data_IF_016848035987
#
_entry.id   IF_016848035987
#
_cell.length_a   1.000
_cell.length_b   1.000
_cell.length_c   1.000
_cell.angle_alpha   90.00
_cell.angle_beta   90.00
_cell.angle_gamma   90.00
#
_symmetry.space_group_name_H-M   'P 1'
#
loop_
_entity.id
_entity.type
_entity.pdbx_description
1 polymer ?
#
# COMPACT_ATOMS: atom_id res chain seq x y z
N UNK A 1 -14.68 5.87 -32.57
CA UNK A 1 -14.86 7.65 -32.93
C UNK A 1 -15.68 7.72 -31.82
N UNK A 2 -15.54 8.58 -30.30
CA UNK A 2 -16.21 8.99 -29.25
C UNK A 2 -15.65 10.28 -29.51
N UNK A 3 -17.02 11.26 -29.33
CA UNK A 3 -17.36 12.56 -28.98
C UNK A 3 -17.26 12.87 -27.47
N UNK A 4 -16.37 13.43 -27.36
CA UNK A 4 -16.80 13.85 -26.13
C UNK A 4 -17.52 15.14 -25.70
N UNK A 5 -17.70 15.69 -24.34
CA UNK A 5 -19.20 17.01 -24.65
C UNK A 5 -18.24 17.96 -24.85
N UNK A 6 -19.44 18.99 -25.18
CA UNK A 6 -19.01 20.92 -25.30
C UNK A 6 -18.52 21.20 -24.40
N UNK A 7 -17.57 21.54 -24.51
CA UNK A 7 -16.91 22.90 -23.46
C UNK A 7 -18.07 23.41 -22.72
N UNK A 8 -18.24 23.46 -21.43
CA UNK A 8 -19.33 24.23 -20.24
C UNK A 8 -18.51 25.49 -20.35
N UNK A 9 -19.31 26.37 -20.69
CA UNK A 9 -19.42 27.66 -20.80
C UNK A 9 -18.68 28.50 -19.20
N UNK A 10 -17.56 28.58 -19.18
CA UNK A 10 -17.86 29.90 -17.81
C UNK A 10 -17.82 31.25 -18.18
N UNK A 11 -18.87 31.33 -17.46
CA UNK A 11 -19.48 32.58 -16.76
C UNK A 11 -18.65 33.90 -16.91
N UNK A 12 -18.03 34.89 -17.76
CA UNK A 12 -17.02 35.56 -17.58
C UNK A 12 -17.61 36.78 -16.70
N UNK A 13 -16.90 36.45 -15.21
CA UNK A 13 -17.42 37.52 -14.69
C UNK A 13 -16.85 38.67 -14.70
N UNK A 14 -16.71 39.36 -15.74
CA UNK A 14 -16.18 40.91 -16.39
C UNK A 14 -16.27 42.04 -14.72
N UNK A 15 -15.16 41.87 -14.36
CA UNK A 15 -14.60 42.94 -12.92
C UNK A 15 -14.40 44.04 -14.12
N UNK A 16 -14.93 45.30 -14.60
CA UNK A 16 -14.66 46.22 -14.75
C UNK A 16 -12.85 46.91 -13.07
N UNK A 17 -11.48 47.18 -14.47
CA UNK A 17 -10.44 47.10 -13.68
C UNK A 17 -10.33 48.50 -13.29
N UNK A 18 -11.08 48.63 -11.52
CA UNK A 18 -10.93 50.25 -11.29
C UNK A 18 -9.52 50.94 -11.68
N UNK A 19 -10.02 51.87 -12.88
CA UNK A 19 -8.70 53.05 -12.94
C UNK A 19 -7.81 53.47 -11.83
N UNK A 20 -6.42 54.06 -12.25
CA UNK A 20 -5.90 54.74 -11.44
C UNK A 20 -6.36 55.93 -10.53
N UNK A 21 -7.13 55.58 -9.74
CA UNK A 21 -7.54 56.72 -8.42
C UNK A 21 -6.42 56.38 -7.26
N UNK A 22 -5.45 57.25 -6.60
CA UNK A 22 -5.51 57.32 -5.55
C UNK A 22 -5.85 56.56 -4.59
N UNK A 23 -5.03 55.21 -4.17
CA UNK A 23 -5.85 54.42 -3.16
C UNK A 23 -5.98 55.49 -1.49
N UNK A 24 -6.50 55.23 -0.80
CA UNK A 24 -6.01 55.73 0.85
C UNK A 24 -5.16 54.84 1.19
N UNK A 25 -4.04 55.43 2.29
CA UNK A 25 -3.06 54.83 3.05
C UNK A 25 -3.84 53.87 3.37
N UNK A 26 -5.20 53.75 4.11
CA UNK A 26 -5.64 52.50 4.64
C UNK A 26 -6.19 51.83 3.70
N UNK A 27 -6.31 51.68 2.52
CA UNK A 27 -6.50 50.39 1.57
C UNK A 27 -5.02 50.09 0.97
N UNK A 28 -3.94 50.49 1.18
CA UNK A 28 -2.74 49.93 1.00
C UNK A 28 -2.52 49.08 2.50
N UNK A 29 -2.86 49.41 3.70
CA UNK A 29 -2.94 48.38 4.86
C UNK A 29 -3.50 47.19 4.71
N UNK A 30 -4.66 47.54 4.30
CA UNK A 30 -5.59 46.31 3.46
C UNK A 30 -4.83 45.28 2.55
N UNK A 31 -4.45 45.56 1.65
CA UNK A 31 -3.69 45.28 0.73
C UNK A 31 -2.64 44.30 1.31
N UNK A 32 -1.45 45.11 2.09
CA UNK A 32 -0.69 44.24 2.43
C UNK A 32 -0.86 43.18 3.70
N UNK A 33 -2.18 43.55 4.25
CA UNK A 33 -2.77 42.09 5.15
C UNK A 33 -3.08 41.14 4.60
N UNK A 34 -4.09 41.43 3.27
CA UNK A 34 -4.52 40.62 2.46
C UNK A 34 -3.35 39.84 2.02
N UNK A 35 -2.38 40.11 1.41
CA UNK A 35 -1.23 39.53 0.46
C UNK A 35 0.19 38.54 1.72
N UNK A 36 -0.31 39.31 2.80
CA UNK A 36 0.54 38.39 3.79
C UNK A 36 -0.22 37.18 4.35
N UNK A 37 -1.82 37.15 4.44
CA UNK A 37 -2.50 35.93 4.89
C UNK A 37 -2.63 35.24 3.56
N UNK A 38 -2.49 35.33 1.94
CA UNK A 38 -2.12 34.38 1.05
C UNK A 38 -1.16 33.63 1.26
N UNK A 39 0.13 35.09 1.75
CA UNK A 39 1.61 34.30 1.54
C UNK A 39 0.81 33.12 2.40
N UNK A 40 0.91 32.91 3.90
CA UNK A 40 1.03 32.35 5.01
C UNK A 40 0.08 30.98 4.26
N UNK A 41 -1.08 31.17 3.33
CA UNK A 41 -1.77 29.90 3.10
C UNK A 41 -1.00 29.20 2.38
N UNK A 42 -0.62 30.38 1.14
CA UNK A 42 0.00 29.39 0.08
C UNK A 42 1.63 28.67 0.43
N UNK A 43 2.37 29.13 1.51
CA UNK A 43 2.93 28.46 2.78
C UNK A 43 2.41 27.19 3.09
N UNK A 44 1.71 26.97 4.09
CA UNK A 44 0.73 25.88 4.68
C UNK A 44 0.18 25.03 3.27
N UNK A 45 -0.21 25.88 2.73
CA UNK A 45 -0.74 24.77 1.20
C UNK A 45 0.31 23.71 0.62
N UNK A 46 1.67 24.32 0.21
CA UNK A 46 2.56 23.94 -0.28
C UNK A 46 3.34 23.09 0.70
N UNK A 47 3.36 23.31 2.17
CA UNK A 47 3.91 22.54 3.21
C UNK A 47 2.64 21.16 3.35
N UNK A 48 1.36 21.30 3.45
CA UNK A 48 0.52 20.30 3.51
C UNK A 48 1.13 19.25 2.46
N UNK A 49 0.99 19.47 1.15
CA UNK A 49 1.29 18.93 -0.72
C UNK A 49 2.59 18.28 0.01
N UNK A 50 3.56 18.49 0.26
CA UNK A 50 4.75 18.30 0.61
C UNK A 50 4.43 17.14 1.50
N UNK A 51 4.48 17.66 2.75
CA UNK A 51 3.99 16.34 3.66
C UNK A 51 3.43 14.79 3.21
N UNK A 52 2.13 15.31 2.24
CA UNK A 52 1.64 14.31 1.84
C UNK A 52 2.13 13.52 0.93
N UNK A 53 3.45 14.11 -0.12
CA UNK A 53 3.99 13.17 -0.55
C UNK A 53 5.54 12.51 0.06
N UNK A 54 5.76 13.42 1.10
CA UNK A 54 6.64 12.21 2.19
C UNK A 54 6.18 11.41 2.60
N UNK A 55 4.83 11.55 3.14
CA UNK A 55 4.31 9.98 3.97
C UNK A 55 3.41 9.46 3.34
N UNK A 56 3.36 9.54 1.63
CA UNK A 56 3.47 8.54 0.58
C UNK A 56 4.55 7.48 0.48
N UNK A 57 5.49 8.41 0.57
CA UNK A 57 7.10 8.05 -0.26
C UNK A 57 7.71 6.65 0.73
N UNK A 58 7.33 7.29 2.21
CA UNK A 58 7.83 6.55 3.21
C UNK A 58 6.54 4.99 3.19
N UNK A 59 5.79 5.11 3.44
CA UNK A 59 4.56 4.12 3.20
C UNK A 59 4.86 2.90 2.22
N UNK A 60 5.32 3.99 0.75
CA UNK A 60 5.69 2.97 -0.06
C UNK A 60 6.94 2.20 0.03
N UNK A 61 8.15 2.94 0.70
CA UNK A 61 9.51 2.05 0.63
C UNK A 61 9.47 1.22 2.12
N UNK A 62 8.41 1.44 3.01
CA UNK A 62 7.94 0.30 4.17
C UNK A 62 7.45 -0.82 3.12
N UNK A 63 6.46 -0.38 2.76
CA UNK A 63 6.01 -1.63 1.82
C UNK A 63 6.68 -2.46 1.02
N UNK A 64 7.76 -1.87 -0.18
CA UNK A 64 8.49 -2.34 -0.74
C UNK A 64 9.77 -3.31 0.19
N UNK A 65 9.86 -2.68 1.38
CA UNK A 65 10.71 -3.31 2.26
C UNK A 65 10.29 -4.52 3.13
N UNK A 66 9.18 -4.24 3.41
CA UNK A 66 8.04 -5.76 3.78
C UNK A 66 7.57 -6.60 2.64
N UNK A 67 7.57 -6.29 1.36
CA UNK A 67 7.54 -7.06 0.22
C UNK A 67 8.80 -7.91 -0.42
N UNK A 68 9.63 -7.66 0.08
CA UNK A 68 11.27 -8.00 -0.18
C UNK A 68 11.73 -8.65 1.12
N UNK A 69 11.27 -8.55 2.35
CA UNK A 69 11.34 -9.49 3.09
C UNK A 69 10.49 -11.16 3.03
N UNK A 70 8.95 -10.79 2.33
CA UNK A 70 8.06 -12.13 2.28
C UNK A 70 8.51 -12.71 1.09
N UNK A 71 8.73 -11.98 -0.28
CA UNK A 71 9.32 -12.96 -0.99
C UNK A 71 10.90 -13.79 -0.51
N UNK A 72 11.43 -12.96 0.09
CA UNK A 72 12.68 -13.76 0.69
C UNK A 72 12.41 -15.30 1.53
N UNK A 73 11.18 -14.68 1.91
CA UNK A 73 10.44 -16.17 2.77
C UNK A 73 9.83 -17.02 1.84
N UNK A 74 9.58 -16.47 1.36
CA UNK A 74 8.80 -17.37 -0.28
C UNK A 74 9.76 -17.96 -0.75
N UNK A 75 10.56 -17.75 -0.97
CA UNK A 75 12.11 -18.56 -1.48
C UNK A 75 12.51 -19.75 -1.17
N UNK A 76 12.88 -19.17 0.55
CA UNK A 76 13.18 -19.84 1.09
C UNK A 76 12.77 -21.23 1.83
N UNK A 77 11.52 -21.02 1.82
CA UNK A 77 10.39 -22.01 2.10
C UNK A 77 9.67 -22.93 0.96
N UNK A 78 10.11 -22.48 0.18
CA UNK A 78 9.97 -23.29 -1.45
C UNK A 78 11.39 -23.91 -1.35
N UNK A 79 12.64 -23.81 -1.50
CA UNK A 79 13.40 -24.60 -1.31
C UNK A 79 13.34 -25.29 -0.05
N UNK A 80 13.17 -25.19 0.87
CA UNK A 80 12.86 -26.07 2.06
C UNK A 80 11.88 -27.24 1.58
N UNK A 81 10.77 -27.34 0.62
CA UNK A 81 9.45 -27.68 0.34
C UNK A 81 10.38 -29.03 -0.34
N UNK A 82 11.56 -28.00 -1.51
CA UNK A 82 11.74 -29.14 -2.89
C UNK A 82 12.86 -29.91 -1.86
N UNK A 83 13.83 -29.68 -1.14
CA UNK A 83 14.58 -30.54 -0.69
C UNK A 83 13.91 -32.06 0.39
N UNK A 84 13.00 -31.06 1.19
CA UNK A 84 12.29 -32.26 2.37
C UNK A 84 11.65 -33.34 0.84
N UNK A 85 10.89 -32.53 0.00
CA UNK A 85 10.05 -33.38 -0.78
C UNK A 85 11.14 -34.75 -1.82
N UNK A 86 12.21 -34.12 -2.13
CA UNK A 86 13.76 -34.87 -2.71
C UNK A 86 14.62 -35.91 -1.75
N UNK A 87 14.39 -35.46 -0.45
CA UNK A 87 14.65 -36.71 0.18
C UNK A 87 13.68 -37.70 0.47
N UNK A 88 12.29 -37.33 0.53
CA UNK A 88 11.38 -38.40 0.48
C UNK A 88 11.48 -39.21 -0.09
N UNK A 89 10.75 -38.74 -1.62
CA UNK A 89 11.31 -39.57 -3.11
C UNK A 89 12.80 -39.94 -3.19
N UNK A 90 13.63 -39.89 -2.76
CA UNK A 90 14.90 -40.87 -2.13
C UNK A 90 14.48 -41.99 -1.51
N UNK A 91 14.33 -41.83 -0.13
CA UNK A 91 14.03 -42.71 0.90
C UNK A 91 12.27 -43.40 0.40
N UNK A 92 11.60 -43.00 -0.72
CA UNK A 92 10.89 -43.91 -0.85
C UNK A 92 11.09 -45.32 -1.87
N UNK A 93 12.61 -45.04 -2.66
CA UNK A 93 12.55 -45.82 -3.25
C UNK A 93 13.57 -46.95 -2.63
N UNK A 94 14.11 -46.34 -1.46
CA UNK A 94 14.42 -48.02 0.14
C UNK A 94 13.40 -47.84 0.52
N UNK A 95 12.52 -47.56 0.94
CA UNK A 95 11.59 -47.58 1.78
C UNK A 95 10.77 -49.17 1.88
N UNK A 96 11.26 -50.08 3.07
CA UNK A 96 10.64 -52.05 2.71
C UNK A 96 8.83 -52.00 2.92
N UNK A 97 8.24 -50.63 4.11
CA UNK A 97 6.93 -50.56 3.47
C UNK A 97 6.22 -50.26 2.46
N UNK A 98 6.86 -49.57 1.64
CA UNK A 98 6.23 -49.44 0.33
C UNK A 98 6.91 -50.43 -1.16
N UNK A 99 8.12 -50.64 -0.80
CA UNK A 99 8.49 -51.70 -1.41
C UNK A 99 7.92 -53.22 -1.38
N UNK A 100 7.70 -53.25 -0.07
CA UNK A 100 7.10 -54.24 -0.20
C UNK A 100 5.76 -54.09 1.14
N UNK A 101 4.60 -54.03 0.68
CA UNK A 101 3.69 -53.82 1.28
C UNK A 101 3.06 -55.28 2.21
N UNK A 102 3.90 -55.26 3.61
CA UNK A 102 3.76 -56.39 4.59
C UNK A 102 2.40 -55.56 4.97
N UNK A 103 1.38 -57.11 4.84
CA UNK A 103 0.06 -56.47 5.39
C UNK A 103 0.20 -56.46 6.94
N UNK A 104 0.67 -55.40 7.95
CA UNK A 104 0.20 -55.27 8.65
C UNK A 104 -1.02 -54.82 8.61
N UNK A 105 -1.97 -56.13 9.33
CA UNK A 105 -3.36 -56.04 9.95
C UNK A 105 -3.41 -54.77 10.92
N UNK A 106 -3.86 -53.60 9.99
CA UNK A 106 -4.25 -52.61 11.06
C UNK A 106 -4.80 -52.54 12.33
N UNK A 107 -4.10 -53.28 13.44
CA UNK A 107 -4.76 -53.52 14.72
C UNK A 107 -4.52 -52.48 15.16
N UNK A 108 -5.44 -51.05 14.78
CA UNK A 108 -5.29 -49.86 15.59
C UNK A 108 -5.70 -50.03 17.53
N UNK A 109 -4.73 -49.87 18.48
CA UNK A 109 -4.84 -49.58 19.81
C UNK A 109 -6.17 -48.31 19.45
N UNK A 110 -7.44 -48.05 19.89
CA UNK A 110 -7.85 -46.65 19.76
C UNK A 110 -7.47 -46.07 21.45
N UNK A 111 -7.26 -45.03 21.36
CA UNK A 111 -7.44 -44.20 22.77
C UNK A 111 -7.61 -43.15 22.86
N UNK A 112 -9.29 -42.97 22.85
CA UNK A 112 -9.52 -42.09 24.25
C UNK A 112 -10.21 -40.95 23.31
N UNK A 113 -11.69 -41.08 23.28
CA UNK A 113 -11.91 -39.61 23.61
C UNK A 113 -11.89 -38.86 24.81
N UNK A 114 -11.58 -38.03 24.38
CA UNK A 114 -10.75 -36.95 25.75
C UNK A 114 -11.19 -35.37 25.25
N UNK A 115 -12.07 -34.80 25.49
CA UNK A 115 -12.92 -33.52 25.58
C UNK A 115 -12.03 -32.61 25.63
N UNK A 116 -12.45 -31.54 24.61
CA UNK A 116 -11.65 -29.87 25.18
C UNK A 116 -13.04 -29.22 25.04
N UNK A 117 -13.00 -28.55 26.42
CA UNK A 117 -14.06 -27.56 26.56
C UNK A 117 -13.95 -25.96 26.24
N UNK A 118 -14.77 -25.56 26.74
CA UNK A 118 -15.34 -24.38 25.27
C UNK A 118 -14.53 -23.22 26.07
#
# INVERSE_FOLDING_TARGET
MSQGPPAGSVLQRSVAAPGNQPQSPEDDDRKVRRREKNRVAAQRSRKKQTQKADKLHEEYECLEQENAVLRREISKLKEELRHLSEALKEHEKLCPLLLYPMNFVQVRPDPVAGCLPR
#
